data_IF_429833850262
#
_entry.id   IF_429833850262
#
_cell.length_a   1.000
_cell.length_b   1.000
_cell.length_c   1.000
_cell.angle_alpha   90.00
_cell.angle_beta   90.00
_cell.angle_gamma   90.00
#
_symmetry.space_group_name_H-M   'P 1'
#
loop_
_entity.id
_entity.type
_entity.pdbx_description
1 polymer ?
#
# COMPACT_ATOMS: atom_id res chain seq x y z
N UNK A 1 -28.44 -17.80 24.82
CA UNK A 1 -27.47 -17.22 25.45
C UNK A 1 -26.84 -16.30 24.80
N UNK A 2 -26.60 -15.28 25.05
CA UNK A 2 -26.46 -13.39 24.47
C UNK A 2 -24.45 -13.77 24.65
N UNK A 3 -23.56 -14.26 24.12
CA UNK A 3 -22.31 -13.76 24.30
C UNK A 3 -22.25 -12.19 24.36
N UNK A 4 -22.02 -11.87 26.15
CA UNK A 4 -21.21 -10.55 25.97
C UNK A 4 -19.89 -9.77 24.54
N UNK A 5 -20.41 -8.64 23.96
CA UNK A 5 -19.71 -8.04 23.28
C UNK A 5 -19.29 -6.66 23.66
N UNK A 6 -18.24 -6.27 24.14
CA UNK A 6 -17.74 -4.68 24.53
C UNK A 6 -18.07 -3.78 23.20
N UNK A 7 -18.37 -2.98 23.17
CA UNK A 7 -17.96 -1.52 22.69
C UNK A 7 -16.87 -1.40 22.49
N UNK A 8 -16.19 -0.85 21.30
CA UNK A 8 -14.65 -0.90 20.47
C UNK A 8 -14.50 0.42 20.96
N UNK A 9 -12.74 0.65 21.37
CA UNK A 9 -12.49 2.19 21.84
C UNK A 9 -12.88 3.39 20.67
N UNK A 10 -13.07 3.97 21.37
CA UNK A 10 -13.36 5.36 20.36
C UNK A 10 -12.21 6.21 20.07
N UNK A 11 -11.73 5.97 18.28
CA UNK A 11 -10.46 6.97 18.24
C UNK A 11 -10.37 8.62 18.31
N UNK A 12 -9.56 9.36 18.92
CA UNK A 12 -9.90 10.24 18.80
C UNK A 12 -9.39 10.77 17.60
N UNK A 13 -10.35 12.00 16.67
CA UNK A 13 -10.42 12.33 15.31
C UNK A 13 -9.00 14.00 14.91
N UNK A 14 -8.77 14.16 15.80
CA UNK A 14 -7.70 15.42 15.61
C UNK A 14 -6.17 14.79 16.40
N UNK A 15 -5.68 13.30 15.76
CA UNK A 15 -4.62 12.89 15.68
C UNK A 15 -4.08 13.38 14.15
N UNK A 16 -2.78 12.77 14.55
CA UNK A 16 -1.88 12.47 13.60
C UNK A 16 -2.33 11.86 12.40
N UNK A 17 -1.90 12.24 11.03
CA UNK A 17 -2.41 11.58 10.28
C UNK A 17 -1.03 11.41 8.88
N UNK A 18 -1.10 10.29 8.37
CA UNK A 18 0.15 10.42 7.43
C UNK A 18 -1.35 10.18 5.76
N UNK A 19 -0.74 11.23 5.20
CA UNK A 19 -1.38 10.86 3.88
C UNK A 19 -0.47 11.24 2.46
N UNK A 20 -0.83 10.20 1.72
CA UNK A 20 -0.05 9.49 0.49
C UNK A 20 -1.20 9.49 -0.71
N UNK A 21 -0.17 10.20 -2.18
CA UNK A 21 -1.11 9.82 -2.79
C UNK A 21 -1.88 8.08 -2.91
N UNK A 22 -3.17 8.64 -3.55
CA UNK A 22 -3.55 7.03 -4.02
C UNK A 22 -3.24 6.88 -5.33
N UNK A 23 -2.72 5.95 -5.98
CA UNK A 23 -3.08 5.34 -7.09
C UNK A 23 -3.42 4.32 -7.32
N UNK A 24 -4.17 4.18 -8.81
CA UNK A 24 -5.00 3.66 -9.60
C UNK A 24 -4.57 2.45 -9.91
N UNK A 25 -4.48 1.57 -9.35
CA UNK A 25 -3.89 0.20 -9.94
C UNK A 25 -4.71 -1.24 -9.47
N UNK A 26 -3.91 -2.07 -8.83
CA UNK A 26 -4.56 -3.53 -8.16
C UNK A 26 -3.49 -3.38 -7.01
N UNK A 27 -4.44 -3.44 -5.40
CA UNK A 27 -3.78 -3.53 -4.56
C UNK A 27 -2.85 -4.97 -4.58
N UNK A 28 -2.02 -5.04 -3.84
CA UNK A 28 -1.30 -6.22 -4.09
C UNK A 28 -0.27 -6.50 -2.68
N UNK A 29 0.13 -7.86 -2.52
CA UNK A 29 1.40 -7.79 -1.42
C UNK A 29 2.14 -9.06 -2.07
N UNK A 30 3.14 -9.18 -1.21
CA UNK A 30 4.30 -10.16 -1.34
C UNK A 30 4.88 -10.63 -0.02
N UNK A 31 4.56 -11.48 0.32
CA UNK A 31 5.00 -12.35 1.60
C UNK A 31 6.32 -13.81 0.95
N UNK A 32 7.56 -12.95 2.10
CA UNK A 32 8.37 -13.44 2.46
C UNK A 32 8.77 -14.60 2.94
N UNK A 33 8.91 -15.52 3.50
CA UNK A 33 9.41 -16.47 4.48
C UNK A 33 10.96 -16.55 4.91
N UNK A 34 11.47 -16.69 5.77
CA UNK A 34 12.72 -17.13 5.70
C UNK A 34 12.68 -19.13 6.27
N UNK A 35 13.51 -19.59 5.51
CA UNK A 35 13.57 -21.07 5.50
C UNK A 35 14.44 -22.09 6.24
N UNK A 36 15.05 -22.81 5.64
CA UNK A 36 16.29 -23.27 6.46
C UNK A 36 17.48 -22.92 6.41
N UNK A 37 18.26 -22.66 7.22
CA UNK A 37 19.79 -22.42 6.83
C UNK A 37 20.36 -23.80 5.94
N UNK A 38 20.75 -23.88 4.77
CA UNK A 38 21.10 -25.14 4.53
C UNK A 38 22.25 -26.25 4.60
N UNK A 39 23.14 -25.50 5.89
CA UNK A 39 23.80 -26.39 6.89
C UNK A 39 23.24 -27.70 7.27
N UNK A 40 21.78 -28.04 7.04
CA UNK A 40 21.29 -29.31 7.40
C UNK A 40 20.84 -30.36 5.92
N UNK A 41 21.40 -31.12 5.71
CA UNK A 41 21.11 -31.71 4.43
C UNK A 41 20.08 -32.84 4.70
N UNK A 42 19.49 -32.83 5.86
CA UNK A 42 18.24 -33.91 6.54
C UNK A 42 17.26 -33.40 7.26
N UNK A 43 17.08 -32.17 7.54
CA UNK A 43 15.38 -31.79 8.23
C UNK A 43 14.57 -31.79 7.34
N UNK A 44 13.45 -32.24 6.90
CA UNK A 44 12.25 -32.78 5.77
C UNK A 44 11.58 -31.53 5.94
N UNK A 45 11.48 -30.81 4.96
CA UNK A 45 10.88 -29.52 4.88
C UNK A 45 9.10 -30.11 4.99
N UNK A 46 8.54 -29.15 6.27
CA UNK A 46 7.84 -29.09 6.00
C UNK A 46 7.11 -28.01 4.73
N UNK A 47 6.16 -28.94 4.03
CA UNK A 47 5.52 -28.28 2.74
C UNK A 47 4.64 -26.92 3.06
N UNK A 48 5.44 -26.07 2.67
CA UNK A 48 5.18 -24.67 2.85
C UNK A 48 3.62 -24.40 1.59
N UNK A 49 2.87 -24.58 2.12
CA UNK A 49 1.91 -25.84 1.42
C UNK A 49 1.30 -24.55 -0.03
N UNK A 50 1.70 -23.42 -0.06
CA UNK A 50 1.59 -22.01 -0.86
C UNK A 50 2.72 -21.53 -0.82
N UNK A 51 3.74 -21.79 -2.07
CA UNK A 51 4.84 -20.70 -2.55
C UNK A 51 4.57 -20.85 -3.61
N UNK A 52 5.15 -19.32 -4.54
CA UNK A 52 5.41 -18.90 -5.68
C UNK A 52 6.73 -19.45 -6.17
N UNK A 53 7.66 -19.36 -5.28
CA UNK A 53 8.98 -19.71 -5.62
C UNK A 53 9.67 -20.07 -4.25
N UNK A 54 11.26 -20.73 -4.92
CA UNK A 54 12.04 -21.00 -3.47
C UNK A 54 13.36 -20.34 -4.19
N UNK A 55 13.80 -19.34 -3.59
CA UNK A 55 15.23 -18.52 -3.57
C UNK A 55 16.35 -18.66 -2.51
N UNK A 56 17.64 -18.84 -3.28
CA UNK A 56 19.16 -18.96 -2.32
C UNK A 56 19.33 -17.80 -2.09
N UNK A 57 19.53 -16.83 -1.05
CA UNK A 57 20.41 -15.31 -0.71
C UNK A 57 20.92 -15.66 0.49
N UNK A 58 21.78 -14.87 0.20
CA UNK A 58 22.95 -14.89 1.18
C UNK A 58 22.79 -16.42 2.78
N UNK A 59 22.90 -17.26 2.24
CA UNK A 59 23.15 -18.63 2.78
C UNK A 59 21.87 -19.61 3.34
N UNK A 60 20.62 -18.61 2.72
CA UNK A 60 18.95 -19.28 3.49
C UNK A 60 18.64 -19.43 2.23
N UNK A 61 17.78 -20.36 2.29
CA UNK A 61 16.49 -20.57 1.15
C UNK A 61 15.32 -19.81 1.83
N UNK A 62 14.71 -18.95 0.70
CA UNK A 62 13.49 -18.02 0.85
C UNK A 62 12.22 -18.29 0.18
N UNK A 63 11.21 -18.52 0.90
CA UNK A 63 10.58 -18.87 0.10
C UNK A 63 9.28 -17.37 0.19
N UNK A 64 8.79 -17.39 -1.43
CA UNK A 64 7.78 -16.15 -1.72
C UNK A 64 6.47 -16.22 -2.22
N UNK A 65 5.69 -15.89 -1.67
CA UNK A 65 3.82 -15.56 -2.38
C UNK A 65 3.73 -13.99 -2.79
N UNK A 66 3.36 -14.06 -3.90
CA UNK A 66 2.02 -13.31 -4.38
C UNK A 66 0.81 -13.24 -3.98
N UNK A 67 0.03 -12.23 -3.64
CA UNK A 67 -1.55 -12.41 -3.54
C UNK A 67 -1.67 -10.44 -4.04
N UNK A 68 -3.03 -11.08 -4.25
CA UNK A 68 -4.16 -9.50 -4.46
C UNK A 68 -4.75 -9.45 -3.33
N UNK A 69 -6.00 -8.66 -3.54
CA UNK A 69 -7.10 -7.90 -2.11
C UNK A 69 -7.23 -9.50 -1.43
N UNK A 70 -7.92 -10.52 -2.42
CA UNK A 70 -8.91 -11.16 -2.39
C UNK A 70 -8.05 -12.57 -1.83
N UNK A 71 -6.68 -13.41 -2.22
CA UNK A 71 -6.34 -14.10 -2.75
C UNK A 71 -4.84 -14.68 -3.03
N UNK A 72 -4.49 -15.50 -3.19
CA UNK A 72 -2.85 -15.61 -3.42
C UNK A 72 -2.93 -15.84 -4.91
N UNK A 73 -2.10 -15.79 -5.45
CA UNK A 73 -1.78 -15.55 -7.23
C UNK A 73 -1.12 -16.37 -7.71
N UNK A 74 -1.08 -16.65 -8.67
CA UNK A 74 0.56 -17.29 -9.58
C UNK A 74 0.71 -16.72 -10.71
N UNK A 75 1.26 -17.30 -11.77
CA UNK A 75 2.28 -16.87 -13.18
C UNK A 75 1.72 -16.85 -13.55
N UNK A 76 0.77 -16.84 -15.02
CA UNK A 76 -0.13 -17.60 -15.82
C UNK A 76 -1.57 -16.81 -15.76
N UNK A 77 -2.26 -17.74 -17.07
CA UNK A 77 -3.10 -16.71 -17.52
C UNK A 77 -4.27 -16.77 -16.76
N UNK A 78 -4.21 -17.70 -15.48
CA UNK A 78 -5.41 -18.19 -14.86
C UNK A 78 -5.62 -17.03 -13.64
N UNK A 79 -4.79 -17.05 -12.71
CA UNK A 79 -4.72 -16.56 -11.61
C UNK A 79 -3.76 -15.15 -11.52
N UNK A 80 -3.15 -14.82 -12.22
CA UNK A 80 -2.56 -13.89 -11.98
C UNK A 80 -2.95 -12.65 -12.08
N UNK A 81 -2.44 -11.66 -11.71
CA UNK A 81 -3.03 -10.32 -11.36
C UNK A 81 -2.23 -8.78 -12.23
N UNK A 82 -2.52 -9.18 -13.60
CA UNK A 82 -1.80 -7.94 -14.44
C UNK A 82 -0.13 -8.39 -14.57
N UNK A 83 0.24 -9.48 -14.70
CA UNK A 83 1.70 -9.87 -14.84
C UNK A 83 2.42 -9.90 -13.07
N UNK A 84 1.76 -9.48 -12.14
CA UNK A 84 2.22 -9.28 -10.77
C UNK A 84 2.83 -10.25 -10.15
N UNK A 85 2.15 -11.25 -10.22
CA UNK A 85 2.72 -12.70 -9.67
C UNK A 85 4.11 -13.15 -11.11
N UNK A 86 4.00 -13.37 -11.94
CA UNK A 86 5.17 -13.08 -12.27
C UNK A 86 6.08 -12.67 -12.56
N UNK A 87 5.85 -11.49 -12.52
CA UNK A 87 6.89 -9.82 -12.06
C UNK A 87 7.86 -10.74 -10.59
N UNK A 88 7.02 -10.85 -9.58
CA UNK A 88 7.18 -11.49 -8.27
C UNK A 88 8.01 -12.54 -8.61
N UNK A 89 7.53 -13.57 -9.57
CA UNK A 89 8.73 -14.70 -9.92
C UNK A 89 10.32 -14.11 -10.22
N UNK A 90 9.97 -13.68 -11.46
CA UNK A 90 11.76 -13.65 -11.93
C UNK A 90 12.00 -12.70 -11.15
N UNK A 91 11.78 -11.66 -10.46
CA UNK A 91 12.30 -10.89 -9.64
C UNK A 91 12.65 -11.02 -8.07
N UNK A 92 12.31 -12.66 -7.65
CA UNK A 92 11.92 -13.05 -6.44
C UNK A 92 13.65 -12.68 -5.59
N UNK A 93 15.18 -13.57 -5.93
CA UNK A 93 15.94 -12.68 -5.16
C UNK A 93 16.07 -11.37 -4.77
N UNK A 94 16.31 -10.36 -5.80
CA UNK A 94 15.86 -9.04 -5.25
C UNK A 94 15.06 -8.99 -4.35
N UNK A 95 13.62 -8.87 -4.83
CA UNK A 95 12.87 -9.18 -3.91
C UNK A 95 13.12 -8.96 -2.26
N UNK A 96 13.88 -10.29 -2.15
CA UNK A 96 14.28 -10.93 -0.97
C UNK A 96 15.07 -10.25 -0.31
N UNK A 97 15.96 -9.78 -0.96
CA UNK A 97 17.51 -8.63 -0.72
C UNK A 97 16.63 -7.32 0.00
N UNK A 98 15.74 -6.91 -0.96
CA UNK A 98 14.98 -5.54 -0.96
C UNK A 98 14.16 -5.62 0.66
N UNK A 99 13.10 -6.10 0.30
CA UNK A 99 12.22 -6.61 1.41
C UNK A 99 12.63 -7.25 2.63
N UNK A 100 13.19 -8.26 2.43
CA UNK A 100 13.28 -9.19 3.74
C UNK A 100 12.33 -10.01 4.43
N UNK A 101 11.84 -10.13 5.20
CA UNK A 101 10.85 -11.05 5.26
C UNK A 101 9.76 -10.26 6.26
N UNK A 102 8.30 -11.02 6.06
CA UNK A 102 7.45 -10.70 6.35
C UNK A 102 6.39 -10.25 5.22
N UNK A 103 5.15 -9.82 5.34
CA UNK A 103 4.07 -9.68 4.60
C UNK A 103 4.38 -7.66 3.97
N UNK A 104 4.41 -7.70 2.74
CA UNK A 104 4.37 -6.21 2.09
C UNK A 104 3.42 -6.25 1.73
N UNK A 105 2.62 -4.74 1.65
CA UNK A 105 1.41 -4.49 0.60
C UNK A 105 1.62 -3.47 0.21
N UNK A 106 1.28 -3.17 -0.69
CA UNK A 106 1.44 -1.91 -1.95
C UNK A 106 0.34 -2.08 -2.94
N UNK A 107 0.85 -0.98 -3.94
CA UNK A 107 0.00 -1.29 -5.16
C UNK A 107 -0.05 -1.26 -6.57
N UNK A 108 0.24 -2.41 -7.21
CA UNK A 108 0.56 -2.69 -8.66
C UNK A 108 -0.57 -1.69 -10.02
N UNK A 109 0.57 -0.82 -10.62
CA UNK A 109 0.11 0.12 -11.40
C UNK A 109 0.93 0.20 -12.82
N UNK A 110 0.39 1.18 -13.40
CA UNK A 110 1.15 1.51 -14.43
C UNK A 110 0.57 0.58 -16.00
N UNK A 111 1.34 0.73 -16.82
CA UNK A 111 0.88 0.16 -18.54
C UNK A 111 -0.09 -0.94 -18.37
N UNK A 112 -1.23 -0.57 -18.97
CA UNK A 112 -2.13 -1.89 -18.88
C UNK A 112 -3.19 -2.02 -17.72
N UNK A 113 -2.81 -1.23 -16.63
CA UNK A 113 -3.46 -1.32 -15.16
C UNK A 113 -4.58 0.03 -14.89
N UNK A 114 -5.80 -0.25 -14.95
CA UNK A 114 -6.34 1.18 -14.95
C UNK A 114 -6.02 2.69 -15.54
N UNK A 115 -5.17 3.54 -14.52
CA UNK A 115 -5.29 4.88 -15.13
C UNK A 115 -3.74 4.89 -15.83
N UNK A 116 -3.00 3.60 -16.12
CA UNK A 116 -1.98 3.65 -16.72
C UNK A 116 -0.79 4.29 -16.31
N UNK A 117 -1.32 5.81 -15.93
CA UNK A 117 -0.30 6.45 -15.26
C UNK A 117 0.88 6.99 -16.65
N UNK A 118 1.01 6.85 -17.71
CA UNK A 118 1.64 7.40 -19.02
C UNK A 118 2.63 6.36 -18.82
N UNK A 119 2.93 5.13 -17.95
CA UNK A 119 4.48 4.73 -17.80
C UNK A 119 4.11 3.85 -18.79
N UNK A 120 5.75 3.57 -19.29
CA UNK A 120 6.14 2.20 -20.68
C UNK A 120 5.91 1.02 -19.62
N UNK A 121 5.83 0.62 -18.01
CA UNK A 121 6.32 -0.15 -17.49
C UNK A 121 5.17 -0.78 -16.66
N UNK A 122 5.38 -1.63 -15.41
CA UNK A 122 4.39 -1.21 -14.23
C UNK A 122 5.35 -1.17 -13.13
N UNK A 123 4.87 -0.74 -12.33
CA UNK A 123 5.54 -0.64 -10.71
C UNK A 123 4.71 -1.27 -9.54
N UNK A 124 5.62 -1.83 -8.83
CA UNK A 124 5.17 -2.09 -7.41
C UNK A 124 5.33 -0.97 -5.66
N UNK A 125 4.57 -0.09 -5.46
CA UNK A 125 4.41 0.62 -4.53
C UNK A 125 3.97 0.64 -3.15
N UNK A 126 4.89 0.17 -2.62
CA UNK A 126 4.65 -0.26 -1.10
C UNK A 126 4.01 1.17 -0.05
N UNK A 127 2.84 0.71 0.56
CA UNK A 127 1.58 1.75 1.62
C UNK A 127 2.48 2.16 2.41
N UNK A 128 3.63 1.01 3.57
CA UNK A 128 4.40 1.77 4.46
C UNK A 128 5.37 2.68 4.45
N UNK A 129 5.64 3.62 4.14
CA UNK A 129 6.49 4.65 4.20
C UNK A 129 7.54 4.74 5.26
N UNK A 130 7.53 4.59 6.41
CA UNK A 130 8.01 4.24 7.44
C UNK A 130 9.22 3.62 7.48
N UNK A 131 8.05 1.78 7.43
CA UNK A 131 8.86 0.65 7.09
C UNK A 131 10.15 0.99 5.74
N UNK A 132 9.47 1.60 4.63
CA UNK A 132 10.88 1.93 3.35
C UNK A 132 11.85 2.23 3.69
N UNK A 133 12.00 3.25 4.48
CA UNK A 133 13.13 4.35 4.98
C UNK A 133 13.98 4.09 6.19
N UNK A 134 13.33 2.98 7.12
CA UNK A 134 13.60 2.37 8.51
C UNK A 134 15.12 1.94 7.79
N UNK A 135 16.11 2.12 8.71
CA UNK A 135 17.64 1.71 8.51
C UNK A 135 17.58 0.12 9.65
N UNK A 136 17.63 -0.65 8.84
CA UNK A 136 17.86 -1.97 10.17
C UNK A 136 19.17 -1.77 10.56
N UNK A 137 19.73 -2.38 11.96
CA UNK A 137 20.48 -1.68 13.29
C UNK A 137 21.70 -2.81 12.52
N UNK A 138 21.22 -3.63 12.13
CA UNK A 138 22.30 -4.76 11.93
C UNK A 138 22.98 -4.55 10.85
N UNK A 139 22.24 -4.35 9.79
CA UNK A 139 23.22 -4.37 8.60
C UNK A 139 23.47 -3.22 7.99
N UNK A 140 22.76 -1.73 8.77
CA UNK A 140 22.91 -0.58 8.15
C UNK A 140 22.03 0.23 6.95
N UNK A 141 21.28 -0.53 6.46
CA UNK A 141 20.67 -0.38 5.37
C UNK A 141 19.11 -0.54 5.17
N UNK A 142 18.15 0.13 4.64
CA UNK A 142 17.47 0.57 4.65
C UNK A 142 16.65 -0.40 3.56
N UNK A 143 15.20 -0.94 3.34
CA UNK A 143 14.77 -1.08 2.18
C UNK A 143 14.86 -0.36 0.99
N UNK A 144 14.71 0.51 1.00
CA UNK A 144 15.05 2.14 0.21
C UNK A 144 16.41 1.97 0.06
N UNK A 145 17.46 1.99 0.69
CA UNK A 145 18.92 1.63 -0.22
C UNK A 145 19.32 0.79 -0.78
N UNK A 146 18.43 -0.75 -0.58
CA UNK A 146 18.62 -1.92 -1.23
C UNK A 146 18.06 -1.87 -2.39
N UNK A 147 17.08 -0.97 -2.56
CA UNK A 147 15.92 -0.93 -3.98
C UNK A 147 17.36 -0.32 -4.83
N UNK A 148 17.83 0.58 -4.01
CA UNK A 148 18.84 1.67 -5.00
C UNK A 148 19.77 0.89 -5.94
N UNK A 149 20.44 -0.44 -5.33
CA UNK A 149 21.46 -1.58 -5.69
C UNK A 149 21.29 -2.54 -5.99
N UNK A 150 19.51 -2.14 -6.60
CA UNK A 150 18.58 -3.30 -7.45
C UNK A 150 18.81 -3.15 -8.93
N UNK A 151 18.87 -4.24 -9.70
CA UNK A 151 18.41 -4.13 -11.12
C UNK A 151 16.71 -4.16 -11.21
N UNK A 152 15.75 -3.84 -10.26
CA UNK A 152 14.27 -3.28 -10.01
C UNK A 152 14.19 -2.28 -9.53
N UNK A 153 15.28 -0.85 -9.65
CA UNK A 153 15.18 0.27 -9.04
C UNK A 153 14.04 1.07 -9.14
N UNK A 154 13.73 1.06 -10.81
CA UNK A 154 12.55 1.88 -11.01
C UNK A 154 10.89 1.55 -11.38
N UNK A 155 11.40 0.07 -10.77
CA UNK A 155 10.02 -1.06 -11.00
C UNK A 155 9.51 -1.51 -9.20
N UNK A 156 10.08 -1.02 -8.01
CA UNK A 156 9.78 -1.12 -6.69
C UNK A 156 10.44 0.72 -5.94
N UNK A 157 9.00 0.96 -5.31
CA UNK A 157 8.97 2.28 -4.31
C UNK A 157 8.08 2.04 -3.26
N UNK A 158 7.83 3.26 -3.06
CA UNK A 158 6.96 3.43 -1.96
C UNK A 158 5.86 4.53 -2.50
N UNK A 159 4.76 4.47 -2.13
CA UNK A 159 3.86 5.66 -2.44
C UNK A 159 3.71 7.06 -1.79
N UNK A 160 4.02 8.25 -2.72
CA UNK A 160 4.41 9.50 -2.38
C UNK A 160 4.03 9.59 -0.62
N UNK A 161 4.47 9.96 -0.11
CA UNK A 161 4.20 10.92 1.17
C UNK A 161 3.87 12.34 0.91
N UNK A 162 2.84 13.29 0.99
CA UNK A 162 2.47 14.36 0.67
C UNK A 162 2.20 15.15 2.16
N UNK A 163 1.74 14.62 3.27
CA UNK A 163 1.64 15.50 4.64
C UNK A 163 1.87 14.13 6.04
N UNK A 164 2.39 14.60 7.14
CA UNK A 164 2.31 13.99 8.33
C UNK A 164 2.10 15.08 9.12
N UNK A 165 1.26 14.96 9.78
CA UNK A 165 0.93 16.13 11.18
C UNK A 165 -0.44 15.57 11.31
N UNK A 166 -1.10 16.57 12.15
CA UNK A 166 -2.65 16.76 12.63
C UNK A 166 -3.45 16.34 11.50
N UNK A 167 -4.85 15.77 12.23
CA UNK A 167 -5.71 15.77 11.25
C UNK A 167 -6.02 17.52 10.86
N UNK A 168 -6.14 17.71 9.49
CA UNK A 168 -6.65 19.08 9.35
C UNK A 168 -7.68 18.64 7.80
N UNK A 169 -9.22 18.72 7.85
CA UNK A 169 -9.86 18.46 6.68
C UNK A 169 -9.70 19.37 5.46
N UNK A 170 -8.93 20.99 5.90
CA UNK A 170 -8.37 21.91 5.03
C UNK A 170 -7.18 21.25 4.55
N UNK A 171 -6.35 21.04 5.07
CA UNK A 171 -5.13 20.64 4.67
C UNK A 171 -4.76 19.02 3.59
N UNK A 172 -6.34 18.01 3.91
CA UNK A 172 -6.22 17.06 2.95
C UNK A 172 -6.88 17.66 1.72
N UNK A 173 -7.85 18.79 1.69
CA UNK A 173 -8.44 18.67 0.55
C UNK A 173 -7.41 19.94 -0.10
N UNK A 174 -6.54 20.48 0.65
CA UNK A 174 -5.29 21.58 -0.10
C UNK A 174 -4.57 20.73 -0.99
N UNK A 175 -4.05 19.24 -0.68
CA UNK A 175 -3.66 18.83 -1.15
C UNK A 175 -4.36 17.95 -2.11
N UNK A 176 -5.64 17.55 -2.68
CA UNK A 176 -6.56 16.62 -3.33
C UNK A 176 -6.81 17.79 -4.38
N UNK A 177 -6.73 19.18 -4.45
CA UNK A 177 -6.56 20.28 -5.13
C UNK A 177 -5.46 20.92 -5.58
N UNK A 178 -4.16 20.40 -5.15
CA UNK A 178 -3.04 20.37 -5.87
C UNK A 178 -2.95 19.55 -6.71
N UNK A 179 -3.29 18.08 -6.20
CA UNK A 179 -3.21 16.73 -7.21
C UNK A 179 -4.02 17.00 -8.27
N UNK A 180 -4.79 17.89 -8.54
CA UNK A 180 -5.86 18.07 -9.81
C UNK A 180 -5.22 19.41 -10.47
N UNK A 181 -4.22 20.35 -9.79
CA UNK A 181 -3.54 21.11 -10.86
C UNK A 181 -2.51 21.14 -10.57
N UNK A 182 -1.88 19.78 -10.15
CA UNK A 182 -0.11 20.07 -10.35
C UNK A 182 -0.12 18.31 -10.92
N UNK A 183 -1.37 17.65 -11.08
CA UNK A 183 -0.88 15.98 -11.78
C UNK A 183 -0.30 15.48 -10.16
N UNK A 184 -0.11 13.57 -10.57
CA UNK A 184 0.25 12.91 -9.71
C UNK A 184 1.92 13.28 -9.41
N UNK A 185 2.21 13.26 -8.30
CA UNK A 185 3.34 13.33 -8.14
C UNK A 185 4.36 12.09 -7.87
N UNK A 186 3.48 10.51 -8.00
CA UNK A 186 4.30 9.67 -8.28
C UNK A 186 4.59 9.31 -10.24
N UNK A 187 4.03 9.87 -10.62
CA UNK A 187 4.14 9.68 -11.73
C UNK A 187 4.19 11.63 -12.83
N UNK A 188 5.30 11.74 -12.65
CA UNK A 188 5.28 13.91 -13.03
C UNK A 188 4.68 13.65 -14.63
N UNK A 189 4.12 14.42 -14.66
CA UNK A 189 3.58 14.61 -15.86
C UNK A 189 2.85 14.09 -16.40
N UNK A 190 1.82 13.37 -15.16
CA UNK A 190 0.43 12.55 -15.32
C UNK A 190 -0.55 13.16 -15.11
N UNK A 191 -1.30 14.29 -15.25
CA UNK A 191 -2.40 15.21 -14.75
C UNK A 191 -3.53 14.10 -13.77
N UNK A 192 -3.84 13.41 -14.29
CA UNK A 192 -5.13 12.87 -13.65
C UNK A 192 -5.02 12.24 -12.37
N UNK A 193 -3.93 12.50 -11.60
CA UNK A 193 -4.13 11.80 -10.14
C UNK A 193 -5.25 11.14 -9.52
N UNK A 194 -5.49 10.35 -8.70
CA UNK A 194 -6.58 9.78 -8.20
C UNK A 194 -7.05 10.14 -6.92
N UNK A 195 -6.57 10.64 -6.41
CA UNK A 195 -6.62 11.27 -5.37
C UNK A 195 -5.24 11.10 -4.08
N UNK A 196 -6.13 11.08 -2.86
CA UNK A 196 -5.50 10.26 -1.80
C UNK A 196 -5.86 9.39 -0.58
N UNK A 197 -4.85 8.71 -0.20
CA UNK A 197 -5.15 7.97 1.19
C UNK A 197 -4.59 8.42 2.41
N UNK A 198 -5.51 8.15 3.38
CA UNK A 198 -5.19 9.12 4.87
C UNK A 198 -4.99 7.84 5.80
N UNK A 199 -3.96 7.38 6.43
CA UNK A 199 -3.68 6.98 7.52
C UNK A 199 -4.41 7.37 8.66
N UNK A 200 -5.12 7.20 9.79
CA UNK A 200 -5.34 8.03 11.13
C UNK A 200 -4.53 7.14 11.76
N UNK A 201 -3.56 7.66 12.65
CA UNK A 201 -2.46 6.92 13.72
C UNK A 201 -2.84 6.33 14.59
N UNK A 202 -4.19 7.26 15.03
CA UNK A 202 -4.87 6.95 16.63
C UNK A 202 -5.86 5.40 16.52
N UNK A 203 -6.23 5.74 14.93
CA UNK A 203 -7.26 4.76 14.97
C UNK A 203 -6.83 3.24 14.09
N UNK A 204 -5.69 3.34 13.44
CA UNK A 204 -4.52 2.57 12.79
C UNK A 204 -5.83 1.79 11.13
N UNK A 205 -6.54 3.02 10.83
CA UNK A 205 -7.36 2.76 9.75
C UNK A 205 -6.77 4.16 8.36
N UNK A 206 -7.09 3.30 7.76
CA UNK A 206 -6.91 3.87 5.96
C UNK A 206 -8.21 4.19 6.11
N UNK A 207 -8.09 5.83 5.34
CA UNK A 207 -9.59 5.84 4.43
C UNK A 207 -9.19 7.03 3.22
N UNK A 208 -10.05 6.93 2.09
CA UNK A 208 -9.71 7.47 0.89
C UNK A 208 -10.56 8.68 0.41
N UNK A 209 -9.95 9.61 -0.29
CA UNK A 209 -10.50 11.21 -0.43
C UNK A 209 -10.42 10.53 -2.49
N UNK A 210 -11.26 10.62 -3.37
CA UNK A 210 -10.85 10.43 -4.61
C UNK A 210 -10.98 11.92 -5.18
N UNK A 211 -10.05 12.64 -5.84
CA UNK A 211 -9.72 13.71 -7.17
C UNK A 211 -11.53 13.74 -8.04
N UNK A 212 -11.90 12.53 -8.44
CA UNK A 212 -12.55 12.50 -9.56
C UNK A 212 -14.37 13.11 -9.18
N UNK A 213 -14.83 12.93 -8.19
CA UNK A 213 -16.06 13.05 -7.43
C UNK A 213 -16.30 14.50 -6.15
N UNK A 214 -16.63 15.07 -6.49
CA UNK A 214 -17.59 16.27 -5.80
C UNK A 214 -18.37 16.09 -5.06
N UNK A 215 -19.72 15.12 -5.75
CA UNK A 215 -20.68 14.17 -4.98
C UNK A 215 -20.52 13.43 -3.57
N UNK A 216 -19.73 12.83 -3.93
CA UNK A 216 -19.62 12.03 -2.91
C UNK A 216 -18.84 12.47 -1.39
N UNK A 217 -18.42 13.30 -1.09
CA UNK A 217 -17.82 14.48 -0.23
C UNK A 217 -18.79 15.41 0.18
N UNK A 218 -18.57 16.08 1.35
CA UNK A 218 -19.23 17.09 1.63
C UNK A 218 -18.98 18.28 1.07
N UNK A 219 -20.19 18.87 -0.06
CA UNK A 219 -19.57 20.14 -0.52
C UNK A 219 -18.97 20.98 0.24
N UNK A 220 -17.72 21.60 0.29
CA UNK A 220 -17.03 22.67 0.72
C UNK A 220 -18.40 23.99 0.59
N UNK A 221 -19.16 24.22 1.26
CA UNK A 221 -20.08 25.49 1.20
C UNK A 221 -19.11 26.56 0.78
N UNK A 222 -20.00 26.78 -0.44
CA UNK A 222 -18.84 28.11 -0.82
C UNK A 222 -19.27 28.97 0.09
N UNK A 223 -18.27 30.02 0.03
CA UNK A 223 -18.23 31.08 1.22
C UNK A 223 -20.23 32.09 1.79
N UNK A 224 -20.84 31.19 1.76
CA UNK A 224 -21.96 32.03 2.00
C UNK A 224 -22.03 31.79 3.75
N UNK A 225 -23.22 32.65 4.09
CA UNK A 225 -23.36 32.52 5.80
C UNK A 225 -23.66 31.05 6.31
N UNK A 226 -23.56 30.55 7.17
CA UNK A 226 -23.98 29.89 7.84
C UNK A 226 -25.01 29.32 8.03
N UNK A 227 -26.05 28.47 7.50
CA UNK A 227 -27.18 28.13 7.42
C UNK A 227 -27.13 27.00 8.26
N UNK A 228 -27.61 26.97 8.95
CA UNK A 228 -27.47 25.66 10.32
C UNK A 228 -28.21 24.47 9.74
N UNK A 229 -27.37 23.66 9.26
CA UNK A 229 -27.87 21.98 8.62
C UNK A 229 -27.75 21.48 10.09
N UNK A 230 -28.74 21.35 10.73
CA UNK A 230 -29.53 20.66 11.84
C UNK A 230 -30.18 19.26 11.15
N UNK A 231 -29.74 18.76 10.30
CA UNK A 231 -30.24 17.61 9.11
C UNK A 231 -30.20 16.43 10.53
N UNK A 232 -31.58 16.06 11.14
CA UNK A 232 -32.37 15.09 11.71
C UNK A 232 -31.34 14.36 11.73
N UNK A 233 -30.67 13.91 13.57
CA UNK A 233 -30.65 12.76 13.99
C UNK A 233 -31.39 11.69 13.66
N UNK A 234 -31.49 11.23 12.82
CA UNK A 234 -32.26 9.79 12.34
C UNK A 234 -32.04 8.87 13.32
N UNK A 235 -32.49 8.62 14.61
CA UNK A 235 -32.04 7.05 15.24
C UNK A 235 -31.30 6.35 14.56
N UNK A 236 -30.17 5.21 14.80
CA UNK A 236 -29.46 5.00 15.24
C UNK A 236 -30.04 3.66 15.95
N UNK A 237 -30.55 2.46 15.19
CA UNK A 237 -30.73 1.39 15.94
C UNK A 237 -29.63 0.59 15.64
N UNK A 238 -29.01 0.27 16.71
CA UNK A 238 -27.73 -1.17 17.01
C UNK A 238 -28.38 -2.23 16.72
N UNK A 239 -27.82 -3.12 15.76
CA UNK A 239 -28.12 -4.35 15.85
C UNK A 239 -26.94 -4.97 17.01
#
# INVERSE_FOLDING_TARGET
MHEFTPWPKTARLFRDIVVTEKLDGTNSAIHITKGAAVLCPSSVFEAYPLKLGEVFVDGYIWFITAQSRKRIITPGKTTDNYGFAGWVHDNAADLVRILGEGLHFGEWWGRGIQRGYGLEGKRFSLFNTTRWDAVDEDSGTSMKSRAEQSDIIDQIDVVPTLYVGPFSESVVWQIVDDLRTYGSVAAPGFENAEGVCIFHTASGRVFKVTSDHRDGNPQRLASGPLNDVRRDAGKWEAA
#
